data_IF_695999497033
#
_entry.id   IF_695999497033
#
_cell.length_a   1.000
_cell.length_b   1.000
_cell.length_c   1.000
_cell.angle_alpha   90.00
_cell.angle_beta   90.00
_cell.angle_gamma   90.00
#
_symmetry.space_group_name_H-M   'P 1'
#
loop_
_entity.id
_entity.type
_entity.pdbx_description
1 polymer ?
#
# COMPACT_ATOMS: atom_id res chain seq x y z
N UNK A 1 -19.04 96.54 -5.95
CA UNK A 1 -19.08 95.86 -4.36
C UNK A 1 -19.30 94.39 -4.72
N UNK A 2 -18.61 93.12 -3.95
CA UNK A 2 -19.55 91.94 -3.88
C UNK A 2 -19.34 91.34 -5.05
N UNK A 3 -18.26 90.25 -5.34
CA UNK A 3 -17.71 89.43 -5.55
C UNK A 3 -16.81 88.55 -4.80
N UNK A 4 -17.32 87.54 -3.81
CA UNK A 4 -16.17 86.82 -3.21
C UNK A 4 -17.33 85.90 -2.22
N UNK A 5 -17.84 84.62 -2.72
CA UNK A 5 -18.14 83.54 -1.66
C UNK A 5 -18.71 82.11 -2.68
N UNK A 6 -17.94 82.06 -3.92
CA UNK A 6 -18.65 80.56 -4.38
C UNK A 6 -17.48 79.87 -5.19
N UNK A 7 -16.16 79.81 -4.19
CA UNK A 7 -14.66 78.60 -4.19
C UNK A 7 -14.64 77.95 -3.14
N UNK A 8 -15.18 78.03 -2.18
CA UNK A 8 -14.74 77.27 -0.95
C UNK A 8 -15.90 76.08 -0.10
N UNK A 9 -17.21 75.68 -1.54
CA UNK A 9 -17.90 74.62 -1.37
C UNK A 9 -17.39 73.31 -2.41
N UNK A 10 -16.23 73.08 -3.38
CA UNK A 10 -16.20 72.19 -4.33
C UNK A 10 -15.03 71.28 -4.03
N UNK A 11 -14.27 71.95 -2.94
CA UNK A 11 -13.36 70.92 -2.64
C UNK A 11 -13.43 69.84 -1.13
N UNK A 12 -14.30 69.89 -0.82
CA UNK A 12 -14.74 69.38 0.17
C UNK A 12 -15.18 67.28 -0.30
N UNK A 13 -15.99 67.58 -0.85
CA UNK A 13 -16.57 66.31 -1.70
C UNK A 13 -15.62 65.07 -2.44
N UNK A 14 -14.38 65.61 -2.93
CA UNK A 14 -13.51 64.58 -3.83
C UNK A 14 -12.42 63.88 -2.52
N UNK A 15 -12.28 64.08 -1.43
CA UNK A 15 -11.66 63.57 -0.50
C UNK A 15 -11.67 62.30 -0.16
N UNK A 16 -13.65 62.10 0.37
CA UNK A 16 -14.44 60.97 0.92
C UNK A 16 -14.41 59.82 -0.16
N UNK A 17 -14.28 59.91 -1.41
CA UNK A 17 -14.24 58.88 -2.35
C UNK A 17 -13.06 58.46 -2.62
N UNK A 18 -11.99 58.58 -1.84
CA UNK A 18 -10.81 57.64 -2.04
C UNK A 18 -10.38 56.62 -1.33
N UNK A 19 -11.27 56.86 0.35
CA UNK A 19 -10.93 55.99 1.33
C UNK A 19 -11.75 54.64 1.47
N UNK A 20 -12.63 54.31 0.65
CA UNK A 20 -13.43 53.12 0.21
C UNK A 20 -13.11 52.14 -0.68
N UNK A 21 -11.84 52.42 -1.35
CA UNK A 21 -11.15 51.34 -2.20
C UNK A 21 -10.28 50.69 -1.93
N UNK A 22 -9.39 50.90 -0.37
CA UNK A 22 -8.65 50.30 0.15
C UNK A 22 -9.00 48.45 1.47
N UNK A 23 -10.42 48.09 1.14
CA UNK A 23 -10.66 47.07 1.97
C UNK A 23 -11.02 45.67 0.95
N UNK A 24 -10.56 45.51 -0.40
CA UNK A 24 -10.56 44.60 -0.99
C UNK A 24 -9.44 44.37 -0.45
N UNK A 25 -8.84 43.45 0.30
CA UNK A 25 -7.81 42.81 0.52
C UNK A 25 -8.03 41.34 -0.60
N UNK A 26 -7.10 40.63 -1.29
CA UNK A 26 -7.53 39.75 -2.49
C UNK A 26 -7.97 38.74 -1.27
N UNK A 27 -9.40 38.60 -1.78
CA UNK A 27 -10.29 37.86 -1.27
C UNK A 27 -9.30 36.00 -1.56
N UNK A 28 -8.60 35.26 -0.47
CA UNK A 28 -8.07 34.42 -0.31
C UNK A 28 -8.62 33.49 -1.53
N UNK A 29 -7.85 32.84 -2.90
CA UNK A 29 -8.85 32.31 -3.20
C UNK A 29 -8.88 30.71 -2.27
N UNK A 30 -10.37 30.25 -1.94
CA UNK A 30 -10.81 29.20 -1.34
C UNK A 30 -10.29 27.89 -1.85
N UNK A 31 -8.76 27.51 -1.26
CA UNK A 31 -8.56 26.47 -2.04
C UNK A 31 -9.62 25.23 -2.06
N UNK A 32 -10.00 25.09 -3.25
CA UNK A 32 -10.86 23.96 -3.99
C UNK A 32 -10.65 22.56 -3.59
N UNK A 33 -9.14 22.45 -3.19
CA UNK A 33 -8.68 20.98 -3.28
C UNK A 33 -9.89 20.16 -2.79
N UNK A 34 -10.10 18.61 -3.18
CA UNK A 34 -9.49 18.29 -4.23
C UNK A 34 -10.39 18.30 -5.50
N UNK A 35 -11.14 19.75 -6.00
CA UNK A 35 -12.25 19.38 -6.96
C UNK A 35 -11.73 20.29 -7.95
N UNK A 36 -10.64 20.72 -8.33
CA UNK A 36 -10.21 21.88 -9.21
C UNK A 36 -9.98 20.84 -10.80
N UNK A 37 -9.20 19.99 -10.36
CA UNK A 37 -9.11 18.61 -11.42
C UNK A 37 -8.60 17.42 -10.70
N UNK A 38 -8.49 15.76 -11.92
CA UNK A 38 -8.73 14.63 -11.13
C UNK A 38 -7.26 14.24 -10.81
N UNK A 39 -7.76 13.23 -9.24
CA UNK A 39 -6.42 13.06 -8.83
C UNK A 39 -5.97 11.70 -9.80
N UNK A 40 -4.57 11.99 -9.64
CA UNK A 40 -3.96 10.61 -10.69
C UNK A 40 -3.00 9.56 -9.09
N UNK A 41 -3.93 8.42 -9.02
CA UNK A 41 -3.41 7.30 -8.74
C UNK A 41 -2.45 6.74 -9.40
N UNK A 42 -1.25 6.09 -9.06
CA UNK A 42 -0.34 5.67 -10.15
C UNK A 42 0.31 4.87 -9.24
N UNK A 43 0.60 3.40 -10.46
CA UNK A 43 0.44 2.00 -9.46
C UNK A 43 1.57 1.74 -10.67
N UNK A 44 2.59 0.56 -9.91
CA UNK A 44 3.77 0.15 -10.61
C UNK A 44 3.66 -1.16 -11.15
N UNK A 45 2.74 -1.64 -11.32
CA UNK A 45 2.29 -3.22 -11.44
C UNK A 45 1.49 -2.89 -12.98
N UNK A 46 1.13 -4.03 -13.74
CA UNK A 46 0.25 -4.12 -14.77
C UNK A 46 -0.72 -3.86 -14.34
N UNK A 47 -1.88 -3.12 -15.49
CA UNK A 47 -3.03 -3.41 -15.53
C UNK A 47 -3.59 -4.46 -14.95
N UNK A 48 -4.71 -4.77 -14.21
CA UNK A 48 -5.51 -6.06 -13.82
C UNK A 48 -4.76 -6.79 -12.60
N UNK A 49 -3.49 -6.20 -12.27
CA UNK A 49 -2.74 -6.85 -11.06
C UNK A 49 -3.60 -6.41 -9.75
N UNK A 50 -3.28 -7.08 -8.95
CA UNK A 50 -3.63 -6.84 -7.10
C UNK A 50 -3.48 -5.18 -7.01
N UNK A 51 -2.52 -4.61 -7.15
CA UNK A 51 -2.29 -3.16 -6.88
C UNK A 51 -3.43 -2.59 -7.75
N UNK A 52 -3.59 -2.45 -8.70
CA UNK A 52 -4.59 -1.87 -9.99
C UNK A 52 -5.81 -1.74 -9.51
N UNK A 53 -6.26 -3.54 -9.51
CA UNK A 53 -7.68 -4.18 -8.49
C UNK A 53 -8.24 -3.42 -7.46
N UNK A 54 -6.97 -3.05 -6.62
CA UNK A 54 -7.42 -2.54 -5.16
C UNK A 54 -7.05 -0.82 -5.17
N UNK A 55 -6.54 -0.06 -6.27
CA UNK A 55 -6.84 1.28 -6.63
C UNK A 55 -8.14 1.55 -7.44
N UNK A 56 -8.33 0.65 -8.19
CA UNK A 56 -9.88 0.90 -8.80
C UNK A 56 -11.27 0.61 -7.95
N UNK A 57 -11.03 -0.71 -7.17
CA UNK A 57 -11.90 -0.78 -5.96
C UNK A 57 -12.31 0.15 -4.95
N UNK A 58 -10.92 0.70 -4.70
CA UNK A 58 -11.14 2.38 -3.85
C UNK A 58 -11.31 3.14 -4.63
N UNK A 59 -11.58 3.64 -5.57
CA UNK A 59 -11.68 5.08 -6.57
C UNK A 59 -13.38 4.67 -6.58
N UNK A 60 -14.15 3.83 -6.50
CA UNK A 60 -15.25 3.81 -6.61
C UNK A 60 -16.71 4.56 -6.06
N UNK A 61 -16.12 4.82 -4.88
CA UNK A 61 -16.72 5.69 -3.93
C UNK A 61 -15.59 7.06 -3.68
N UNK A 62 -14.69 6.89 -3.90
CA UNK A 62 -13.77 7.92 -3.73
C UNK A 62 -14.47 9.51 -4.50
N UNK A 63 -14.79 9.85 -5.75
CA UNK A 63 -15.79 10.28 -6.48
C UNK A 63 -16.79 11.59 -5.19
N UNK A 64 -17.66 10.16 -4.44
CA UNK A 64 -18.46 10.36 -3.54
C UNK A 64 -17.94 11.50 -2.71
N UNK A 65 -16.90 11.23 -2.38
CA UNK A 65 -16.56 11.33 -0.55
C UNK A 65 -15.38 12.79 -1.02
N UNK A 66 -14.70 12.95 -2.29
CA UNK A 66 -13.54 13.64 -2.47
C UNK A 66 -14.25 14.68 -4.01
N UNK A 67 -15.03 14.68 -4.19
CA UNK A 67 -16.41 15.47 -5.25
C UNK A 67 -15.27 15.66 -6.38
N UNK A 68 -14.03 14.15 -6.39
CA UNK A 68 -13.52 14.71 -7.96
C UNK A 68 -12.82 13.28 -8.15
N UNK A 69 -12.54 12.72 -9.46
CA UNK A 69 -12.60 11.81 -10.58
C UNK A 69 -11.10 11.26 -9.95
N UNK A 70 -10.71 10.06 -10.07
CA UNK A 70 -9.16 9.23 -9.90
C UNK A 70 -8.98 8.09 -10.81
N UNK A 71 -7.88 8.87 -11.47
CA UNK A 71 -7.28 8.06 -12.97
C UNK A 71 -6.29 7.63 -12.26
N UNK A 72 -6.04 6.21 -12.31
CA UNK A 72 -5.16 5.06 -12.20
C UNK A 72 -4.21 5.03 -13.51
N UNK A 73 -3.13 5.24 -13.53
CA UNK A 73 -1.87 5.43 -14.02
C UNK A 73 -0.52 4.83 -14.07
N UNK A 74 -0.30 3.54 -15.09
CA UNK A 74 0.60 2.45 -14.61
C UNK A 74 2.27 3.19 -14.91
N UNK A 75 2.87 2.74 -14.09
CA UNK A 75 4.66 3.43 -14.23
C UNK A 75 5.08 2.37 -13.85
N UNK A 76 5.31 1.23 -14.68
CA UNK A 76 6.44 -0.03 -14.49
C UNK A 76 7.84 0.13 -14.75
N UNK A 77 8.64 -0.28 -14.16
CA UNK A 77 10.33 -1.04 -13.88
C UNK A 77 10.78 -0.59 -12.67
N UNK A 78 12.04 -1.24 -12.84
CA UNK A 78 12.49 -1.04 -11.35
C UNK A 78 12.25 -1.57 -10.12
N UNK A 79 11.16 -2.12 -10.01
CA UNK A 79 10.37 -2.98 -9.10
C UNK A 79 9.56 -1.85 -8.31
N UNK A 80 9.10 -0.40 -8.69
CA UNK A 80 8.50 0.13 -8.36
C UNK A 80 9.46 1.62 -8.86
N UNK A 81 10.70 1.68 -9.07
CA UNK A 81 11.57 2.59 -8.99
C UNK A 81 10.76 4.04 -9.61
N UNK A 82 10.41 3.14 -11.10
CA UNK A 82 9.70 4.41 -12.23
C UNK A 82 8.34 4.52 -11.65
N UNK A 83 7.46 4.02 -11.21
CA UNK A 83 6.67 4.93 -10.66
C UNK A 83 7.44 6.03 -9.12
N UNK A 84 7.92 5.80 -8.66
CA UNK A 84 8.87 6.81 -7.44
C UNK A 84 9.02 7.81 -8.73
N UNK A 85 9.76 7.77 -9.62
CA UNK A 85 10.60 8.85 -10.67
C UNK A 85 9.60 9.95 -11.19
N UNK A 86 8.38 8.83 -11.42
CA UNK A 86 7.09 9.64 -12.08
C UNK A 86 6.58 10.37 -10.86
N UNK A 87 6.65 10.60 -9.46
CA UNK A 87 6.43 10.75 -8.71
C UNK A 87 6.49 12.18 -8.24
N UNK A 88 7.73 11.69 -8.49
CA UNK A 88 9.10 12.95 -7.88
C UNK A 88 8.52 13.83 -8.89
N UNK A 89 8.68 14.00 -10.43
CA UNK A 89 8.13 15.11 -11.38
C UNK A 89 7.19 15.97 -11.25
N UNK A 90 6.41 15.19 -10.04
CA UNK A 90 5.17 16.10 -9.94
C UNK A 90 5.18 17.30 -8.68
N UNK A 91 3.99 17.92 -8.57
CA UNK A 91 3.59 19.24 -7.69
C UNK A 91 3.05 17.85 -6.31
N UNK A 92 3.80 18.45 -5.44
CA UNK A 92 3.31 18.37 -3.79
C UNK A 92 2.50 18.68 -3.45
N UNK A 93 1.44 18.84 -4.23
CA UNK A 93 -0.13 19.35 -4.28
C UNK A 93 -1.31 18.41 -3.85
N UNK A 94 -0.92 17.33 -3.63
CA UNK A 94 -1.99 16.13 -3.11
C UNK A 94 -2.43 15.28 -4.14
N UNK A 95 -2.20 16.13 -6.05
CA UNK A 95 -2.74 15.18 -6.66
C UNK A 95 -2.34 13.99 -7.61
N UNK A 96 -1.62 13.72 -6.88
CA UNK A 96 -0.95 12.39 -7.13
C UNK A 96 -0.82 11.51 -5.73
N UNK A 97 -1.25 10.45 -6.00
CA UNK A 97 -0.99 9.32 -5.06
C UNK A 97 -0.16 8.20 -5.80
N UNK A 98 0.64 7.86 -4.08
CA UNK A 98 0.89 6.23 -5.31
C UNK A 98 0.37 5.24 -4.59
N UNK A 99 0.03 4.11 -5.59
CA UNK A 99 -0.91 3.05 -4.75
C UNK A 99 0.53 1.78 -4.99
N UNK A 100 1.12 1.94 -4.21
CA UNK A 100 2.19 1.49 -3.69
C UNK A 100 2.13 -0.32 -2.84
N UNK A 101 3.15 -1.40 -2.71
CA UNK A 101 2.83 -2.09 -1.92
C UNK A 101 4.10 -2.04 -1.24
N UNK A 102 4.01 -2.95 0.34
CA UNK A 102 5.48 -3.15 1.05
C UNK A 102 6.38 -3.14 0.40
N UNK A 103 6.52 -4.29 -1.01
CA UNK A 103 7.50 -4.34 -1.94
C UNK A 103 8.41 -2.94 -2.08
N UNK A 104 8.02 -2.26 -2.31
CA UNK A 104 8.32 -0.81 -2.87
C UNK A 104 9.33 -0.54 -1.45
N UNK A 105 9.32 -0.56 -0.05
CA UNK A 105 9.88 -0.10 1.26
C UNK A 105 11.75 -1.14 0.55
N UNK A 106 11.20 -2.21 -0.03
CA UNK A 106 12.34 -3.34 -0.02
C UNK A 106 13.63 -2.34 -1.27
N UNK A 107 12.63 -1.88 -2.04
CA UNK A 107 13.18 -1.01 -2.87
C UNK A 107 13.95 0.13 -2.70
N UNK A 108 13.12 0.86 -1.67
CA UNK A 108 13.93 2.01 -1.20
C UNK A 108 15.24 1.59 -0.62
N UNK A 109 15.18 0.60 0.54
CA UNK A 109 15.93 -0.19 1.94
C UNK A 109 17.34 -0.25 0.48
N UNK A 110 17.16 -1.19 -0.42
CA UNK A 110 18.14 -1.40 -1.39
C UNK A 110 18.37 -0.23 -2.27
N UNK A 111 18.14 0.86 -2.18
CA UNK A 111 18.93 2.23 -2.77
C UNK A 111 18.86 1.87 -4.26
N UNK A 112 17.29 1.21 -4.89
CA UNK A 112 16.96 1.11 -6.23
C UNK A 112 15.97 2.13 -6.45
N UNK A 113 15.86 3.01 -5.34
CA UNK A 113 14.56 4.04 -5.65
C UNK A 113 15.12 5.29 -5.70
N UNK A 114 14.52 6.41 -6.35
CA UNK A 114 15.62 8.04 -6.05
C UNK A 114 14.81 8.69 -4.65
N UNK A 115 13.35 7.72 -3.82
CA UNK A 115 13.03 8.58 -2.89
C UNK A 115 13.92 7.59 -1.83
N UNK A 116 13.62 8.05 -0.52
CA UNK A 116 14.66 7.43 0.59
C UNK A 116 12.58 7.28 1.51
N UNK A 117 12.60 7.03 2.67
CA UNK A 117 11.39 7.04 3.35
C UNK A 117 10.92 8.18 3.95
N UNK A 118 12.35 9.03 4.07
CA UNK A 118 11.54 10.78 4.49
C UNK A 118 10.95 11.34 3.15
N UNK A 119 10.67 10.90 2.32
CA UNK A 119 10.42 11.64 1.29
C UNK A 119 8.39 11.12 0.95
N UNK A 120 8.08 9.82 1.86
CA UNK A 120 7.08 9.38 1.51
C UNK A 120 6.13 9.67 2.80
N UNK A 121 4.85 10.14 2.56
CA UNK A 121 4.03 10.39 3.64
C UNK A 121 2.56 9.30 3.49
N UNK A 122 2.53 8.51 4.15
CA UNK A 122 1.07 7.41 4.40
C UNK A 122 -0.53 8.47 4.44
N UNK A 123 -0.84 7.80 3.53
CA UNK A 123 -2.93 8.77 3.57
C UNK A 123 -3.31 7.65 3.82
N UNK A 124 -3.36 6.53 3.41
CA UNK A 124 -4.82 5.51 3.71
C UNK A 124 -3.95 3.74 3.42
N UNK A 125 -4.16 3.55 4.30
CA UNK A 125 -4.27 1.82 3.97
C UNK A 125 -5.45 1.04 3.48
N UNK A 126 -5.71 0.34 2.26
CA UNK A 126 -6.38 0.31 1.82
C UNK A 126 -6.59 -1.61 2.30
N UNK A 127 -5.77 -2.34 2.45
CA UNK A 127 -5.83 -4.03 2.74
C UNK A 127 -4.04 -4.11 3.41
N UNK A 128 -4.62 -4.93 4.13
CA UNK A 128 -3.09 -5.85 4.92
C UNK A 128 -3.75 -7.41 4.68
N UNK A 129 -2.97 -8.03 3.57
CA UNK A 129 -3.15 -9.25 2.74
C UNK A 129 -2.14 -10.54 3.56
N UNK A 130 -2.36 -11.12 4.68
CA UNK A 130 -1.32 -11.82 5.24
C UNK A 130 -1.22 -13.29 4.33
N UNK A 131 0.24 -13.83 4.56
CA UNK A 131 0.40 -14.69 3.60
C UNK A 131 0.44 -15.90 4.16
N UNK A 132 0.03 -17.17 3.50
CA UNK A 132 0.17 -18.34 3.73
C UNK A 132 1.76 -19.64 3.54
N UNK A 133 1.68 -20.29 4.95
CA UNK A 133 2.75 -21.04 4.22
C UNK A 133 1.86 -22.24 3.53
N UNK A 134 2.01 -22.45 2.55
CA UNK A 134 1.06 -23.28 1.64
C UNK A 134 2.26 -23.95 0.90
N UNK A 135 1.45 -25.43 0.45
CA UNK A 135 2.04 -26.80 -0.28
C UNK A 135 1.05 -27.26 -1.07
N UNK A 136 1.37 -28.23 -2.58
CA UNK A 136 0.48 -28.50 -2.69
C UNK A 136 -0.65 -29.78 -2.26
N UNK A 137 -1.58 -30.27 -2.46
CA UNK A 137 -2.96 -30.65 -1.72
C UNK A 137 -2.41 -32.03 -1.41
N UNK A 138 -1.45 -32.87 -2.46
CA UNK A 138 -1.17 -34.35 -2.92
C UNK A 138 0.22 -33.88 -2.34
N UNK A 139 1.13 -32.96 -1.90
CA UNK A 139 2.09 -33.21 -1.29
C UNK A 139 2.50 -33.91 0.11
N UNK A 140 3.29 -34.18 0.51
CA UNK A 140 3.66 -35.38 1.87
C UNK A 140 3.11 -34.64 2.72
N UNK A 141 3.74 -33.46 3.16
CA UNK A 141 3.84 -32.42 4.21
C UNK A 141 2.21 -32.10 4.08
N UNK A 142 1.85 -33.01 5.47
CA UNK A 142 0.61 -32.29 5.50
C UNK A 142 -0.25 -31.09 7.33
N UNK A 143 1.45 -31.33 8.12
CA UNK A 143 1.74 -29.90 8.92
C UNK A 143 2.96 -28.96 8.48
N UNK A 144 2.72 -27.84 8.80
CA UNK A 144 3.89 -27.04 9.06
C UNK A 144 5.38 -27.86 10.15
N UNK A 145 5.10 -28.75 10.81
CA UNK A 145 6.48 -29.43 11.51
C UNK A 145 6.90 -30.44 10.45
N UNK A 146 6.27 -30.88 9.14
CA UNK A 146 6.32 -32.29 8.51
C UNK A 146 7.30 -31.38 7.94
N UNK A 147 7.23 -30.30 6.88
CA UNK A 147 7.81 -29.59 6.24
C UNK A 147 8.82 -28.95 6.56
N UNK A 148 8.86 -28.24 7.86
CA UNK A 148 9.81 -28.24 8.23
C UNK A 148 11.25 -29.28 8.87
N UNK A 149 10.63 -29.99 9.59
CA UNK A 149 11.63 -31.43 9.50
C UNK A 149 11.97 -31.88 7.92
N UNK A 150 11.41 -31.42 6.91
CA UNK A 150 11.96 -32.06 5.90
C UNK A 150 12.77 -30.91 5.28
N UNK A 151 12.89 -29.88 6.01
CA UNK A 151 13.52 -28.77 5.05
C UNK A 151 15.27 -28.47 6.00
N UNK A 152 15.19 -29.22 7.08
CA UNK A 152 16.14 -28.89 8.15
C UNK A 152 17.63 -29.44 7.44
N UNK A 153 17.47 -30.77 6.82
CA UNK A 153 19.00 -31.36 6.24
C UNK A 153 18.95 -30.66 4.68
N UNK A 154 18.23 -30.72 4.05
CA UNK A 154 17.65 -30.93 2.57
C UNK A 154 17.20 -29.59 2.17
N UNK A 155 17.65 -28.22 1.83
CA UNK A 155 17.18 -27.50 1.13
C UNK A 155 16.01 -27.76 -0.15
N UNK A 156 14.84 -27.12 0.53
CA UNK A 156 13.71 -27.68 -0.61
C UNK A 156 13.59 -25.98 -1.19
N UNK A 157 13.18 -26.62 -2.76
CA UNK A 157 12.60 -25.24 -3.71
C UNK A 157 11.36 -24.32 -2.92
N UNK A 158 11.00 -23.24 -2.79
CA UNK A 158 10.15 -22.61 -2.37
C UNK A 158 9.71 -21.45 -3.45
N UNK A 159 8.53 -20.99 -3.68
CA UNK A 159 8.18 -20.24 -4.76
C UNK A 159 8.23 -18.97 -3.95
N UNK A 160 8.46 -17.93 -4.73
CA UNK A 160 8.30 -16.65 -4.23
C UNK A 160 7.90 -15.82 -5.55
N UNK A 161 7.08 -14.17 -5.66
CA UNK A 161 6.90 -13.73 -6.62
C UNK A 161 7.98 -12.84 -7.05
N UNK A 162 8.72 -12.33 -6.41
CA UNK A 162 10.10 -11.51 -6.51
C UNK A 162 10.85 -11.91 -5.41
N UNK A 163 12.00 -11.74 -6.39
CA UNK A 163 13.74 -11.77 -5.33
C UNK A 163 13.52 -10.14 -4.59
N UNK A 164 13.99 -10.33 -3.02
CA UNK A 164 13.56 -9.28 -2.34
C UNK A 164 12.67 -8.64 -2.40
N UNK A 165 11.42 -9.30 -2.51
CA UNK A 165 9.87 -9.10 -2.13
C UNK A 165 9.27 -9.28 -1.29
N UNK A 166 8.30 -9.23 -0.61
CA UNK A 166 7.72 -9.93 0.71
C UNK A 166 7.92 -11.49 0.80
N UNK A 167 7.82 -11.86 -0.04
CA UNK A 167 7.08 -13.29 0.32
C UNK A 167 8.47 -14.06 0.36
N UNK A 168 9.63 -13.79 -0.27
CA UNK A 168 11.60 -13.90 -0.33
C UNK A 168 11.46 -13.53 1.47
N UNK A 169 11.21 -12.34 1.80
CA UNK A 169 11.64 -11.83 2.74
C UNK A 169 11.19 -12.69 4.21
N UNK A 170 9.93 -12.31 4.05
CA UNK A 170 9.14 -13.76 5.00
C UNK A 170 9.78 -15.20 4.69
N UNK A 171 9.55 -15.79 3.52
CA UNK A 171 10.30 -16.66 4.30
C UNK A 171 11.50 -16.87 4.43
N UNK A 172 12.80 -15.75 4.29
CA UNK A 172 13.71 -15.97 4.85
C UNK A 172 13.65 -15.98 6.44
N UNK A 173 12.79 -14.77 6.94
CA UNK A 173 12.50 -14.81 8.48
C UNK A 173 12.08 -16.18 8.86
N UNK A 174 11.00 -16.96 8.12
CA UNK A 174 10.81 -18.32 8.85
C UNK A 174 11.19 -19.19 8.66
N UNK A 175 12.35 -18.80 7.48
CA UNK A 175 13.92 -20.22 7.40
C UNK A 175 14.78 -19.96 8.53
N UNK A 176 15.25 -18.40 9.14
CA UNK A 176 15.51 -18.23 10.48
C UNK A 176 15.29 -18.70 11.78
N UNK A 177 13.78 -18.62 11.79
CA UNK A 177 12.65 -18.97 13.04
C UNK A 177 12.45 -20.33 13.37
N UNK A 178 12.64 -21.46 12.29
CA UNK A 178 12.90 -22.52 11.93
C UNK A 178 13.71 -23.07 11.74
N UNK A 179 14.69 -22.73 11.72
CA UNK A 179 15.97 -23.10 11.41
C UNK A 179 16.00 -23.97 10.10
N UNK A 180 15.52 -23.73 9.01
CA UNK A 180 15.47 -24.70 7.90
C UNK A 180 16.49 -24.24 6.65
N UNK A 181 16.58 -24.80 5.68
CA UNK A 181 17.42 -24.64 4.30
C UNK A 181 16.37 -24.64 3.25
N UNK A 182 16.44 -23.38 2.34
CA UNK A 182 15.77 -23.39 1.71
C UNK A 182 16.59 -22.68 0.17
N UNK A 183 16.11 -22.92 -0.94
CA UNK A 183 15.90 -22.44 -2.44
C UNK A 183 15.09 -21.12 -2.85
N UNK A 184 15.32 -20.57 -3.39
CA UNK A 184 14.28 -19.44 -3.95
C UNK A 184 14.07 -19.96 -5.67
N UNK A 185 12.70 -19.98 -5.48
CA UNK A 185 12.06 -20.08 -7.49
C UNK A 185 11.18 -18.61 -7.87
N UNK A 186 11.58 -17.66 -8.24
CA UNK A 186 11.12 -16.27 -8.69
C UNK A 186 9.92 -16.71 -9.49
N UNK A 187 8.54 -16.34 -9.82
CA UNK A 187 7.81 -16.67 -10.48
C UNK A 187 7.52 -15.06 -11.25
N UNK A 188 7.67 -14.00 -10.67
CA UNK A 188 7.19 -12.37 -11.58
C UNK A 188 5.79 -12.66 -11.04
N UNK A 189 5.23 -12.94 -10.01
CA UNK A 189 3.84 -12.79 -9.58
C UNK A 189 3.39 -13.98 -8.59
N UNK A 190 2.69 -13.47 -7.79
CA UNK A 190 1.46 -14.37 -6.88
C UNK A 190 0.75 -15.20 -7.59
N UNK A 191 -0.11 -15.19 -9.09
CA UNK A 191 -1.21 -16.13 -9.36
C UNK A 191 0.43 -17.21 -10.45
N UNK A 192 1.00 -16.70 -11.04
CA UNK A 192 2.28 -17.85 -11.54
C UNK A 192 2.86 -18.80 -10.30
N UNK A 193 3.14 -18.16 -9.48
CA UNK A 193 3.64 -18.85 -8.13
C UNK A 193 3.29 -19.77 -7.48
N UNK A 194 0.83 -19.32 -7.41
CA UNK A 194 0.46 -20.27 -7.12
C UNK A 194 0.34 -21.79 -8.03
N UNK A 195 0.47 -21.25 -9.51
CA UNK A 195 0.29 -22.53 -10.74
C UNK A 195 1.82 -23.18 -10.27
N UNK A 196 2.71 -23.01 -10.14
CA UNK A 196 4.10 -23.53 -10.26
C UNK A 196 3.36 -24.18 -8.88
N UNK A 197 3.15 -23.57 -7.50
CA UNK A 197 2.93 -24.85 -6.66
C UNK A 197 2.14 -26.45 -6.99
N UNK A 198 0.82 -25.63 -7.68
CA UNK A 198 -0.19 -27.06 -7.58
C UNK A 198 0.69 -27.80 -9.11
N UNK A 199 1.11 -27.08 -9.74
CA UNK A 199 2.34 -28.07 -11.19
C UNK A 199 3.22 -29.14 -9.97
N UNK A 200 3.59 -29.26 -9.17
CA UNK A 200 4.97 -29.63 -8.11
C UNK A 200 5.86 -28.95 -8.58
N UNK A 201 6.43 -27.88 -9.16
CA UNK A 201 7.84 -27.46 -9.65
C UNK A 201 8.31 -26.82 -8.72
N UNK A 202 7.80 -26.11 -7.36
CA UNK A 202 7.88 -25.96 -6.19
C UNK A 202 7.38 -26.88 -5.02
N UNK A 203 8.34 -27.03 -3.87
CA UNK A 203 7.45 -27.37 -2.56
C UNK A 203 6.64 -26.86 -2.21
N UNK A 204 7.16 -25.50 -1.31
CA UNK A 204 6.47 -24.31 -0.54
C UNK A 204 6.34 -23.02 -1.19
N UNK A 205 5.49 -22.64 -0.78
CA UNK A 205 5.27 -20.90 -1.30
C UNK A 205 4.88 -20.24 -0.18
N UNK A 206 4.87 -18.74 -0.24
CA UNK A 206 4.00 -18.03 0.36
C UNK A 206 3.04 -17.05 -0.13
N UNK A 207 1.74 -17.82 -0.61
CA UNK A 207 0.82 -16.52 -1.34
C UNK A 207 0.06 -16.35 -0.63
N UNK A 208 -0.60 -14.36 -0.69
CA UNK A 208 -1.04 -14.20 0.19
C UNK A 208 -2.44 -15.14 -0.19
N UNK A 209 -3.38 -14.62 0.96
CA UNK A 209 -4.44 -15.14 1.10
C UNK A 209 -5.42 -14.85 0.19
N UNK A 210 -5.42 -13.45 -0.28
CA UNK A 210 -6.39 -13.21 -1.73
C UNK A 210 -5.68 -14.08 -3.23
N UNK A 211 -4.92 -14.49 -2.82
CA UNK A 211 -4.42 -15.33 -4.46
C UNK A 211 -4.16 -16.67 -4.25
N UNK A 212 -4.34 -17.11 -2.87
CA UNK A 212 -4.48 -18.67 -2.72
C UNK A 212 -6.42 -19.06 -2.60
N UNK A 213 -6.60 -17.96 -1.95
CA UNK A 213 -8.24 -18.48 -1.62
C UNK A 213 -8.90 -19.43 -2.34
N UNK A 214 -8.92 -18.97 -3.69
CA UNK A 214 -10.09 -20.43 -4.29
C UNK A 214 -9.42 -21.74 -4.74
N UNK A 215 -7.93 -21.59 -4.65
CA UNK A 215 -7.17 -22.73 -4.24
C UNK A 215 -7.33 -24.14 -2.93
N UNK A 216 -7.16 -22.86 -2.35
CA UNK A 216 -7.15 -23.69 -0.68
C UNK A 216 -8.53 -24.20 -0.53
N UNK A 217 -9.86 -23.53 -0.99
CA UNK A 217 -11.02 -23.94 -1.20
C UNK A 217 -11.38 -25.24 -1.40
N UNK A 218 -11.01 -25.33 -2.86
CA UNK A 218 -11.33 -25.90 -3.48
C UNK A 218 -10.39 -26.97 -3.02
N UNK A 219 -9.62 -27.05 -2.19
CA UNK A 219 -8.61 -28.22 -1.83
C UNK A 219 -7.60 -28.76 -3.06
N UNK A 220 -7.25 -27.57 -4.00
CA UNK A 220 -5.98 -27.81 -4.80
C UNK A 220 -4.56 -27.66 -4.45
N UNK A 221 -5.31 -26.69 -2.97
CA UNK A 221 -3.63 -26.41 -1.66
C UNK A 221 -4.13 -26.83 -0.75
N UNK A 222 -2.81 -26.62 -0.03
CA UNK A 222 -3.09 -26.92 1.56
C UNK A 222 -2.63 -25.63 2.22
N UNK A 223 -3.19 -24.75 3.16
CA UNK A 223 -2.57 -23.67 3.98
C UNK A 223 -1.86 -24.78 4.99
N UNK A 224 -1.00 -24.71 5.36
CA UNK A 224 -0.05 -25.33 6.49
C UNK A 224 0.01 -24.45 7.91
N UNK A 225 0.25 -23.23 8.01
CA UNK A 225 -0.15 -22.07 8.64
C UNK A 225 -0.43 -20.91 8.27
N UNK A 226 -0.76 -19.59 9.00
CA UNK A 226 -0.83 -18.50 8.35
C UNK A 226 -0.09 -17.23 8.97
N UNK A 227 0.74 -16.24 8.25
CA UNK A 227 1.89 -15.90 8.75
C UNK A 227 1.52 -14.77 9.67
N UNK A 228 0.81 -14.62 10.43
CA UNK A 228 -0.25 -13.76 11.33
C UNK A 228 0.04 -14.06 12.95
N UNK A 229 -0.16 -13.16 13.61
CA UNK A 229 -0.49 -12.81 15.28
C UNK A 229 -2.05 -14.22 15.64
N UNK A 230 -2.62 -13.89 14.88
CA UNK A 230 -4.06 -14.31 14.91
C UNK A 230 -4.39 -15.16 13.69
N UNK A 231 -5.26 -16.23 13.89
CA UNK A 231 -6.10 -17.10 13.19
C UNK A 231 -6.74 -15.76 12.12
N UNK A 232 -7.44 -16.09 10.70
CA UNK A 232 -7.97 -15.61 10.24
C UNK A 232 -9.73 -16.10 10.16
N UNK A 233 -10.11 -14.97 10.43
CA UNK A 233 -11.67 -15.69 11.00
C UNK A 233 -12.49 -16.41 9.72
N UNK A 234 -12.22 -16.43 8.27
CA UNK A 234 -12.19 -17.19 7.04
C UNK A 234 -11.81 -18.71 6.98
N UNK A 235 -11.03 -18.52 8.11
CA UNK A 235 -9.55 -19.87 8.30
C UNK A 235 -9.47 -20.34 9.29
N UNK A 236 -10.38 -20.59 10.14
CA UNK A 236 -10.36 -20.79 11.35
C UNK A 236 -9.53 -22.38 12.33
N UNK A 237 -9.39 -23.23 10.82
CA UNK A 237 -9.02 -24.71 11.47
C UNK A 237 -7.25 -24.39 10.69
N UNK A 238 -6.41 -23.35 9.99
CA UNK A 238 -5.49 -23.04 9.87
C UNK A 238 -4.84 -21.89 11.02
N UNK A 239 -3.47 -23.05 11.54
CA UNK A 239 -2.85 -22.54 12.57
C UNK A 239 -2.28 -21.38 12.32
N UNK A 240 -1.71 -20.55 13.61
CA UNK A 240 -0.94 -19.53 12.90
C UNK A 240 0.76 -19.77 13.22
N UNK A 241 1.58 -18.94 12.64
CA UNK A 241 2.86 -19.27 12.40
C UNK A 241 3.41 -18.86 14.38
N UNK A 242 2.71 -18.19 14.89
CA UNK A 242 2.73 -17.77 16.65
C UNK A 242 2.91 -18.69 17.23
N UNK A 243 1.10 -19.27 16.83
CA UNK A 243 0.65 -20.62 17.72
C UNK A 243 1.93 -21.87 17.09
N UNK A 244 2.40 -22.15 16.17
CA UNK A 244 3.33 -23.11 15.98
C UNK A 244 4.72 -22.91 16.62
N UNK A 245 5.35 -21.61 17.18
CA UNK A 245 5.91 -21.29 18.39
C UNK A 245 7.27 -20.53 16.84
N UNK A 246 6.93 -20.13 15.97
CA UNK A 246 7.59 -19.37 14.82
C UNK A 246 6.92 -17.85 15.10
N UNK A 247 7.01 -16.95 15.64
CA UNK A 247 7.20 -15.43 15.86
C UNK A 247 7.69 -14.47 14.81
N UNK A 248 7.01 -14.98 13.69
CA UNK A 248 7.23 -14.24 12.65
C UNK A 248 5.53 -14.05 11.91
N UNK A 249 5.80 -12.89 11.38
CA UNK A 249 3.91 -12.83 10.59
C UNK A 249 4.76 -11.88 8.74
N UNK A 250 4.41 -12.10 8.00
CA UNK A 250 4.35 -11.45 6.75
C UNK A 250 2.76 -10.57 6.14
N UNK A 251 2.57 -10.04 5.26
CA UNK A 251 1.46 -9.53 4.92
C UNK A 251 1.91 -9.02 3.81
N UNK A 252 1.20 -8.40 2.79
CA UNK A 252 1.30 -7.49 1.29
C UNK A 252 0.11 -6.05 1.93
N UNK A 253 0.85 -5.41 2.63
CA UNK A 253 0.04 -4.18 2.58
C UNK A 253 -0.14 -3.08 1.39
N UNK A 254 -1.39 -2.63 0.77
CA UNK A 254 -1.44 -1.99 0.34
C UNK A 254 -2.04 -0.69 0.76
N UNK A 255 -1.53 0.47 -0.32
CA UNK A 255 -2.09 1.97 0.84
C UNK A 255 -1.68 2.94 -0.24
N UNK A 256 -1.96 4.05 -0.10
CA UNK A 256 -1.97 5.38 -1.23
C UNK A 256 -0.80 6.49 -0.12
N UNK A 257 -0.17 6.69 -0.74
CA UNK A 257 1.27 7.31 -0.32
C UNK A 257 0.99 8.94 -1.05
N UNK A 258 2.03 9.76 -0.45
CA UNK A 258 2.45 11.02 -1.38
C UNK A 258 3.36 11.59 -0.95
N UNK A 259 4.54 12.14 -1.63
CA UNK A 259 5.39 12.89 -1.73
C UNK A 259 5.52 13.72 -0.22
N UNK A 260 6.64 13.66 0.70
CA UNK A 260 6.66 14.68 1.70
C UNK A 260 6.93 16.61 1.04
N UNK A 261 6.24 17.20 1.69
CA UNK A 261 6.01 18.55 1.59
C UNK A 261 4.45 18.97 0.87
N UNK A 262 3.58 17.45 1.15
CA UNK A 262 2.36 17.75 0.39
C UNK A 262 1.66 18.62 1.92
N UNK A 263 0.88 19.67 1.58
CA UNK A 263 0.29 19.93 2.84
C UNK A 263 -0.56 19.24 3.75
N UNK A 264 -0.65 19.13 5.00
CA UNK A 264 -1.24 18.36 5.68
C UNK A 264 -2.44 18.45 5.90
N UNK A 265 -2.99 19.58 5.75
CA UNK A 265 -4.63 19.58 5.21
C UNK A 265 -5.04 18.80 4.12
N UNK A 266 -4.11 18.88 3.51
CA UNK A 266 -4.66 18.05 2.13
C UNK A 266 -4.44 16.64 2.19
N UNK A 267 -3.10 16.15 3.09
CA UNK A 267 -3.65 14.65 3.56
C UNK A 267 -4.63 14.18 4.08
N UNK A 268 -4.91 14.58 5.41
CA UNK A 268 -6.14 14.67 5.87
C UNK A 268 -7.48 14.85 5.11
N UNK A 269 -7.71 15.64 4.22
CA UNK A 269 -8.95 15.66 3.12
C UNK A 269 -9.07 14.25 2.41
N UNK A 270 -7.96 13.40 1.67
CA UNK A 270 -7.33 12.60 0.87
C UNK A 270 -7.45 11.76 1.95
N UNK A 271 -6.60 11.10 2.92
CA UNK A 271 -6.94 10.36 3.93
C UNK A 271 -8.64 10.11 4.65
N UNK A 272 -9.41 10.82 5.17
CA UNK A 272 -10.90 10.68 5.07
C UNK A 272 -11.99 10.39 4.30
N UNK A 273 -11.52 10.92 3.60
CA UNK A 273 -12.43 10.87 1.88
C UNK A 273 -11.98 9.20 1.32
N UNK A 274 -10.83 8.75 1.21
CA UNK A 274 -10.11 7.66 1.05
C UNK A 274 -11.21 6.02 2.31
N UNK A 275 -10.74 6.76 3.09
CA UNK A 275 -11.33 5.83 4.38
C UNK A 275 -12.30 5.70 4.55
N UNK A 276 -13.56 6.68 4.22
CA UNK A 276 -14.71 6.35 3.78
C UNK A 276 -15.41 5.47 3.07
N UNK A 277 -14.67 6.29 1.56
CA UNK A 277 -14.68 5.30 0.72
C UNK A 277 -14.33 3.86 0.68
N UNK A 278 -13.76 3.53 1.14
CA UNK A 278 -13.43 1.89 1.57
C UNK A 278 -13.38 1.22 2.94
N UNK A 279 -14.04 2.56 3.77
CA UNK A 279 -15.00 1.59 4.88
C UNK A 279 -16.35 1.35 4.05
N UNK A 280 -16.61 1.65 3.03
CA UNK A 280 -18.29 1.83 2.38
C UNK A 280 -18.61 0.65 2.18
N UNK A 281 -19.27 -0.94 1.92
CA UNK A 281 -20.18 -2.26 1.60
C UNK A 281 -19.22 -2.32 -0.03
N UNK A 282 -19.16 -1.62 -1.06
CA UNK A 282 -18.25 -2.05 -1.92
C UNK A 282 -17.30 -2.46 -2.28
N UNK A 283 -16.58 -1.82 -1.18
CA UNK A 283 -15.00 -1.88 -0.83
C UNK A 283 -14.81 -3.01 0.25
N UNK A 284 -15.90 -3.15 1.37
CA UNK A 284 -15.99 -3.77 2.04
C UNK A 284 -16.25 -5.23 1.99
N UNK A 285 -16.86 -5.78 0.94
CA UNK A 285 -17.38 -6.95 0.04
C UNK A 285 -16.50 -7.38 -0.70
N UNK A 286 -15.39 -6.33 -1.27
CA UNK A 286 -14.16 -7.03 -2.32
C UNK A 286 -13.15 -7.41 -1.10
N UNK A 287 -12.93 -7.06 0.49
CA UNK A 287 -11.84 -7.73 1.30
C UNK A 287 -12.67 -8.94 1.77
N UNK A 288 -13.75 -8.98 1.91
CA UNK A 288 -14.62 -10.08 2.39
C UNK A 288 -14.26 -11.12 1.17
N UNK A 289 -14.63 -11.07 0.06
CA UNK A 289 -14.52 -12.07 -0.97
C UNK A 289 -12.75 -12.29 -1.04
N UNK A 290 -11.96 -11.68 -0.76
CA UNK A 290 -10.75 -11.95 -0.82
C UNK A 290 -9.88 -12.77 0.66
N UNK A 291 -10.92 -12.73 1.46
CA UNK A 291 -10.85 -13.05 2.94
C UNK A 291 -10.26 -12.66 3.71
N UNK A 292 -10.63 -11.09 3.48
CA UNK A 292 -9.66 -10.13 4.65
C UNK A 292 -10.68 -9.42 5.40
N UNK A 293 -10.51 -9.25 6.36
CA UNK A 293 -11.48 -8.29 7.07
C UNK A 293 -11.60 -6.84 7.15
N UNK A 294 -12.30 -6.14 6.72
CA UNK A 294 -13.08 -4.58 6.63
C UNK A 294 -11.84 -3.79 7.69
N UNK A 295 -11.95 -3.89 8.93
CA UNK A 295 -12.02 -3.40 9.84
C UNK A 295 -9.93 -3.20 10.17
N UNK A 296 -9.57 -4.81 10.37
CA UNK A 296 -8.14 -4.86 9.94
C UNK A 296 -7.32 -4.26 8.89
N UNK A 297 -7.74 -4.33 8.28
CA UNK A 297 -7.71 -3.56 6.75
C UNK A 297 -7.11 -2.13 6.35
N UNK A 298 -8.49 -1.73 6.66
CA UNK A 298 -8.73 -0.02 6.33
C UNK A 298 -8.03 0.71 7.75
N UNK A 299 -7.52 1.60 7.05
CA UNK A 299 -6.43 2.81 7.81
C UNK A 299 -5.94 3.96 7.51
N UNK A 300 -6.15 5.11 8.37
CA UNK A 300 -6.01 6.25 7.67
C UNK A 300 -4.57 7.22 7.98
N UNK A 301 -4.29 7.98 7.89
CA UNK A 301 -2.96 8.53 7.30
C UNK A 301 -1.93 8.09 8.45
N UNK A 302 -2.20 8.63 10.04
CA UNK A 302 -1.92 8.28 11.29
C UNK A 302 -1.23 6.87 11.07
N UNK A 303 -1.78 6.15 11.40
CA UNK A 303 -1.82 4.57 11.54
C UNK A 303 -1.09 3.91 10.39
N UNK A 304 -1.14 4.20 9.09
CA UNK A 304 -0.81 3.78 7.56
C UNK A 304 0.83 4.80 7.77
N UNK A 305 1.04 5.50 7.93
CA UNK A 305 2.36 6.32 8.11
C UNK A 305 3.22 6.03 9.16
N UNK A 306 2.38 5.83 10.60
CA UNK A 306 3.66 4.73 11.42
C UNK A 306 3.94 3.73 10.99
N UNK A 307 2.86 2.61 10.47
CA UNK A 307 3.14 1.52 9.92
C UNK A 307 4.15 1.40 9.00
N UNK A 308 4.11 2.36 7.98
CA UNK A 308 5.38 2.39 6.76
C UNK A 308 6.72 2.39 7.62
N UNK A 309 7.03 3.06 8.30
CA UNK A 309 7.96 3.71 9.10
C UNK A 309 8.78 1.97 9.72
N UNK A 310 7.32 2.01 10.28
CA UNK A 310 8.07 0.43 11.08
C UNK A 310 8.26 -0.89 10.17
N UNK A 311 7.49 -1.01 8.69
CA UNK A 311 7.86 -1.73 7.78
C UNK A 311 9.07 -1.61 7.40
N UNK A 312 10.18 -0.34 6.83
CA UNK A 312 10.85 0.00 6.55
C UNK A 312 12.03 -0.58 7.45
N UNK A 313 11.99 -0.01 8.43
CA UNK A 313 13.12 -0.82 9.70
C UNK A 313 13.49 -2.11 9.55
N UNK A 314 12.01 -2.91 9.24
CA UNK A 314 11.93 -4.32 9.23
C UNK A 314 12.37 -5.03 7.98
N UNK A 315 12.08 -4.17 7.46
CA UNK A 315 12.50 -4.23 5.70
C UNK A 315 14.14 -4.07 5.58
N UNK A 316 14.99 -2.72 6.27
CA UNK A 316 15.96 -2.81 6.22
C UNK A 316 16.95 -4.19 7.25
N UNK A 317 15.98 -3.99 8.21
CA UNK A 317 16.97 -5.56 9.41
C UNK A 317 16.96 -6.64 8.36
N UNK A 318 16.27 -7.38 7.70
CA UNK A 318 15.97 -8.13 7.01
C UNK A 318 16.85 -8.32 6.05
N UNK A 319 17.12 -7.25 5.13
CA UNK A 319 17.80 -7.43 3.88
C UNK A 319 19.33 -7.33 4.34
N UNK A 320 19.54 -6.50 5.08
CA UNK A 320 20.81 -6.30 6.22
C UNK A 320 21.53 -8.11 6.70
N UNK A 321 20.40 -8.81 7.11
CA UNK A 321 20.55 -10.33 7.82
C UNK A 321 20.45 -11.09 6.37
N UNK A 322 20.20 -10.43 5.27
CA UNK A 322 20.15 -11.14 4.25
C UNK A 322 21.92 -11.03 3.16
N UNK A 323 22.28 -10.23 3.82
CA UNK A 323 23.82 -9.97 3.33
C UNK A 323 23.57 -8.79 1.70
N UNK A 324 21.92 -8.66 1.93
CA UNK A 324 21.75 -7.70 0.65
C UNK A 324 21.91 -5.91 0.48
N UNK A 325 22.27 -5.52 1.57
CA UNK A 325 22.73 -4.26 2.27
C UNK A 325 23.74 -4.23 3.06
N UNK A 326 24.50 -3.28 3.00
CA UNK A 326 25.59 -3.25 4.46
C UNK A 326 25.18 -2.43 5.97
#
# INVERSE_FOLDING_TARGET
MNSCSKIARRGFMLVAASALLALTGPAGAQDKFPTEKPIEVVIHSSYGGGTDVTARMMSIRSRRNLETDMTVIAKRGGSGAAAHEYAMGKPRDGYTLLALTQSHLYTIALGKSPLTIDDVVGVARAMEDPTFITVAADSPYKTIEDLVAASKDTPLNWGVAQIGGTEHIGLFQFAKAAGIKFKVVPFGGGGTMVQSLMSGAVVGALPNVSEARQQIEDGSLRALAVMAEKRLADYPDVPTTFEKGYKVKTSTTRGYWVLKGTPPERIKILSDGLVKAMKHEVFANYLKSSGLDPEDSVAGSEVWDKQIKEEYAIAVESLKALDLIK
#
